data_IF_287880800942
#
_entry.id   IF_287880800942
#
_cell.length_a   1.000
_cell.length_b   1.000
_cell.length_c   1.000
_cell.angle_alpha   90.00
_cell.angle_beta   90.00
_cell.angle_gamma   90.00
#
_symmetry.space_group_name_H-M   'P 1'
#
loop_
_entity.id
_entity.type
_entity.pdbx_description
1 polymer ?
#
# COMPACT_ATOMS: atom_id res chain seq x y z
N UNK A 1 -4.31 25.77 -7.25
CA UNK A 1 -4.71 25.00 -6.79
C UNK A 1 -5.29 23.54 -7.27
N UNK A 2 -4.54 22.38 -6.97
CA UNK A 2 -4.75 21.01 -8.19
C UNK A 2 -6.11 20.67 -7.33
N UNK A 3 -7.00 20.15 -8.72
CA UNK A 3 -8.18 19.04 -8.16
C UNK A 3 -7.50 17.92 -7.85
N UNK A 4 -8.10 17.17 -7.41
CA UNK A 4 -8.21 15.80 -6.56
C UNK A 4 -7.98 14.60 -7.92
N UNK A 5 -8.92 15.38 -8.70
CA UNK A 5 -8.76 14.85 -10.40
C UNK A 5 -7.04 14.88 -11.23
N UNK A 6 -6.73 16.15 -10.74
CA UNK A 6 -5.11 16.37 -11.52
C UNK A 6 -4.23 15.44 -10.56
N UNK A 7 -4.41 15.81 -9.87
CA UNK A 7 -3.15 14.20 -8.80
C UNK A 7 -3.20 13.28 -9.16
N UNK A 8 -4.24 12.41 -9.36
CA UNK A 8 -4.56 11.00 -10.27
C UNK A 8 -3.79 11.18 -11.10
N UNK A 9 -4.21 12.47 -11.98
CA UNK A 9 -3.48 12.22 -13.75
C UNK A 9 -2.17 12.40 -13.27
N UNK A 10 -1.11 13.32 -12.43
CA UNK A 10 0.44 13.34 -12.50
C UNK A 10 1.08 12.22 -12.03
N UNK A 11 0.27 11.40 -11.18
CA UNK A 11 0.49 10.28 -10.37
C UNK A 11 0.94 8.82 -11.30
N UNK A 12 -0.47 8.89 -12.64
CA UNK A 12 -0.57 7.40 -13.34
C UNK A 12 0.52 8.31 -14.45
N UNK A 13 1.33 9.18 -14.43
CA UNK A 13 1.96 9.28 -15.11
C UNK A 13 3.49 8.74 -15.21
N UNK A 14 3.75 8.92 -13.51
CA UNK A 14 4.93 8.12 -12.74
C UNK A 14 4.77 6.54 -12.96
N UNK A 15 6.07 5.83 -13.91
CA UNK A 15 5.67 4.64 -13.50
C UNK A 15 5.80 4.15 -12.68
N UNK A 16 6.50 4.45 -11.23
CA UNK A 16 6.63 3.62 -9.85
C UNK A 16 5.20 3.74 -9.01
N UNK A 17 4.83 4.65 -9.62
CA UNK A 17 3.33 4.47 -8.91
C UNK A 17 2.24 3.27 -9.45
N UNK A 18 1.57 2.14 -8.74
CA UNK A 18 0.89 1.73 -9.57
C UNK A 18 -0.44 1.92 -9.73
N UNK A 19 -1.10 2.07 -10.88
CA UNK A 19 -2.25 2.25 -11.56
C UNK A 19 -3.66 1.54 -10.64
N UNK A 20 -3.74 0.78 -10.01
CA UNK A 20 -3.90 -0.25 -9.24
C UNK A 20 -4.44 0.40 -7.59
N UNK A 21 -3.77 1.70 -7.01
CA UNK A 21 -4.16 2.74 -6.31
C UNK A 21 -5.37 3.38 -6.25
N UNK A 22 -5.88 3.39 -7.54
CA UNK A 22 -6.63 4.46 -8.34
C UNK A 22 -8.30 3.41 -8.26
N UNK A 23 -7.57 2.25 -8.49
CA UNK A 23 -9.47 1.49 -8.86
C UNK A 23 -10.48 1.49 -7.84
N UNK A 24 -11.34 1.72 -8.29
CA UNK A 24 -12.42 1.30 -7.63
C UNK A 24 -12.75 -0.23 -7.30
N UNK A 25 -13.70 -0.15 -6.01
CA UNK A 25 -14.75 -1.63 -5.71
C UNK A 25 -14.66 -2.68 -6.51
N UNK A 26 -15.04 -2.18 -7.98
CA UNK A 26 -15.41 -2.84 -8.91
C UNK A 26 -14.54 -3.50 -9.60
N UNK A 27 -13.48 -2.65 -10.25
CA UNK A 27 -11.91 -2.72 -10.97
C UNK A 27 -11.29 -3.49 -9.88
N UNK A 28 -10.68 -4.04 -8.40
CA UNK A 28 -10.92 -4.47 -7.64
C UNK A 28 -11.66 -6.06 -7.38
N UNK A 29 -13.02 -5.86 -7.52
CA UNK A 29 -13.84 -7.21 -7.68
C UNK A 29 -13.58 -8.09 -9.27
N UNK A 30 -13.43 -7.31 -10.26
CA UNK A 30 -12.70 -8.04 -11.58
C UNK A 30 -11.62 -8.10 -11.61
N UNK A 31 -10.73 -7.94 -11.09
CA UNK A 31 -9.55 -8.21 -11.19
C UNK A 31 -8.87 -9.34 -10.14
N UNK A 32 -10.03 -10.07 -9.44
CA UNK A 32 -10.22 -11.59 -8.00
C UNK A 32 -10.41 -12.28 -9.46
N UNK A 33 -11.77 -11.83 -10.50
CA UNK A 33 -11.83 -12.85 -11.26
C UNK A 33 -11.17 -13.14 -12.17
N UNK A 34 -10.72 -12.38 -13.00
CA UNK A 34 -9.35 -12.41 -13.98
C UNK A 34 -8.38 -13.40 -13.13
N UNK A 35 -8.29 -13.08 -11.72
CA UNK A 35 -7.15 -13.81 -10.90
C UNK A 35 -7.52 -15.46 -11.05
N UNK A 36 -8.86 -16.11 -11.30
CA UNK A 36 -9.15 -16.94 -10.93
C UNK A 36 -9.70 -17.57 -10.09
N UNK A 37 -10.27 -16.11 -9.23
CA UNK A 37 -11.29 -16.64 -7.75
C UNK A 37 -12.32 -15.70 -7.71
N UNK A 38 -13.34 -15.93 -9.06
CA UNK A 38 -14.35 -15.67 -8.97
C UNK A 38 -15.70 -15.40 -7.58
N UNK A 39 -15.38 -17.08 -6.88
CA UNK A 39 -15.98 -17.00 -5.28
C UNK A 39 -15.82 -15.90 -4.75
N UNK A 40 -14.02 -15.34 -4.52
CA UNK A 40 -14.30 -13.86 -3.72
C UNK A 40 -14.58 -12.54 -4.24
N UNK A 41 -15.52 -13.08 -5.16
CA UNK A 41 -15.53 -11.49 -6.12
C UNK A 41 -16.44 -10.73 -4.95
N UNK A 42 -17.68 -11.02 -4.63
CA UNK A 42 -19.03 -10.93 -3.44
C UNK A 42 -18.16 -10.49 -2.27
N UNK A 43 -16.71 -11.11 -1.65
CA UNK A 43 -16.14 -10.90 -0.36
C UNK A 43 -15.47 -9.40 -0.79
N UNK A 44 -15.15 -9.14 -1.67
CA UNK A 44 -14.23 -7.58 -1.91
C UNK A 44 -15.44 -6.94 -2.09
N UNK A 45 -16.65 -6.78 -3.07
CA UNK A 45 -17.49 -5.79 -2.97
C UNK A 45 -18.12 -5.82 -1.57
N UNK A 46 -18.67 -6.59 -0.88
CA UNK A 46 -18.81 -6.44 0.24
C UNK A 46 -18.15 -5.84 1.63
N UNK A 47 -17.03 -5.62 1.43
CA UNK A 47 -16.05 -5.28 2.35
C UNK A 47 -15.81 -3.75 1.71
N UNK A 48 -15.99 -3.31 0.48
CA UNK A 48 -15.85 -2.33 -0.02
C UNK A 48 -14.37 -2.00 -0.18
N UNK A 49 -13.94 -3.15 -0.75
CA UNK A 49 -12.14 -3.04 -1.09
C UNK A 49 -11.74 -2.42 -2.07
N UNK A 50 -11.74 -1.20 -1.93
CA UNK A 50 -10.96 -0.05 -3.31
C UNK A 50 -9.61 -0.50 -3.35
N UNK A 51 -8.49 0.15 -4.47
CA UNK A 51 -7.15 0.19 -4.78
C UNK A 51 -6.59 0.54 -3.52
N UNK A 52 -6.96 1.50 -2.52
CA UNK A 52 -6.57 2.12 -1.33
C UNK A 52 -6.14 1.10 -0.73
N UNK A 53 -7.61 0.27 -0.29
CA UNK A 53 -8.09 -0.72 0.62
C UNK A 53 -6.93 -2.09 0.77
N UNK A 54 -6.78 -2.40 -0.93
CA UNK A 54 -6.10 -3.35 -1.47
C UNK A 54 -4.42 -3.08 -1.07
N UNK A 55 -3.52 -2.08 -1.47
CA UNK A 55 -2.47 -1.55 -1.34
C UNK A 55 -2.16 -1.72 0.46
N UNK A 56 -2.95 -1.91 1.23
CA UNK A 56 -2.93 -2.40 2.99
C UNK A 56 -3.07 -3.48 3.14
N UNK A 57 -4.03 -4.11 1.99
CA UNK A 57 -4.43 -5.79 2.67
C UNK A 57 -3.42 -6.73 2.91
N UNK A 58 -3.30 -6.70 4.00
CA UNK A 58 -2.29 -8.22 4.68
C UNK A 58 -2.85 -9.41 4.39
N UNK A 59 -1.91 -10.38 4.04
CA UNK A 59 -2.44 -12.06 4.72
C UNK A 59 -2.85 -12.26 5.74
N UNK A 60 -2.94 -11.60 6.76
CA UNK A 60 -3.61 -11.79 8.10
C UNK A 60 -5.50 -11.15 7.86
N UNK A 61 -5.52 -10.16 7.64
CA UNK A 61 -7.13 -9.87 7.19
C UNK A 61 -7.31 -10.61 6.49
N UNK A 62 -7.41 -11.51 5.10
CA UNK A 62 -8.12 -11.95 4.59
C UNK A 62 -9.29 -13.02 5.15
N UNK A 63 -8.82 -13.79 6.41
CA UNK A 63 -9.95 -14.39 6.95
C UNK A 63 -11.28 -13.69 7.61
N UNK A 64 -10.98 -12.48 8.00
CA UNK A 64 -11.80 -11.60 8.39
C UNK A 64 -13.08 -11.12 7.08
N UNK A 65 -12.37 -10.92 5.78
CA UNK A 65 -12.94 -10.57 4.80
C UNK A 65 -14.18 -12.02 4.06
N UNK A 66 -13.57 -12.97 4.55
CA UNK A 66 -14.19 -14.46 4.24
C UNK A 66 -13.32 -14.75 3.36
N UNK A 67 -11.80 -14.59 2.64
CA UNK A 67 -10.75 -15.82 2.46
C UNK A 67 -10.14 -16.32 3.97
N UNK A 68 -10.90 -17.87 3.70
CA UNK A 68 -10.08 -19.16 4.74
C UNK A 68 -9.23 -19.58 4.22
N UNK A 69 -9.24 -20.14 3.03
CA UNK A 69 -8.36 -20.64 2.17
C UNK A 69 -6.93 -21.05 2.78
N UNK A 70 -5.67 -21.45 2.97
CA UNK A 70 -4.46 -20.72 3.18
C UNK A 70 -4.04 -20.54 1.69
N UNK A 71 -4.03 -21.47 0.72
CA UNK A 71 -3.43 -21.58 -0.55
C UNK A 71 -3.96 -20.39 -1.10
N UNK A 72 -5.37 -20.17 -0.98
CA UNK A 72 -5.72 -19.00 -2.08
C UNK A 72 -5.21 -17.52 -1.41
N UNK A 73 -4.83 -17.80 0.11
CA UNK A 73 -4.25 -16.33 0.62
C UNK A 73 -3.02 -16.08 0.21
N UNK A 74 -1.88 -17.27 0.20
CA UNK A 74 -0.88 -16.82 -0.26
C UNK A 74 -0.92 -16.65 -1.21
N UNK A 75 -2.10 -17.33 -2.80
CA UNK A 75 -1.70 -16.46 -4.37
C UNK A 75 -2.14 -15.28 -4.36
N UNK A 76 -3.31 -14.57 -3.53
CA UNK A 76 -3.76 -13.48 -3.67
C UNK A 76 -2.89 -12.79 -2.91
N UNK A 77 -2.04 -12.54 -1.93
CA UNK A 77 -1.28 -11.93 -1.48
C UNK A 77 0.09 -11.61 -2.11
N UNK A 78 0.40 -12.73 -2.85
CA UNK A 78 1.51 -12.33 -3.58
C UNK A 78 1.19 -11.51 -4.85
N UNK A 79 -0.25 -11.77 -5.44
CA UNK A 79 -0.37 -11.13 -6.55
C UNK A 79 -0.66 -9.74 -5.99
N UNK A 80 -0.90 -9.70 -5.18
CA UNK A 80 -1.24 -8.06 -4.71
C UNK A 80 0.25 -7.52 -4.55
N UNK A 81 1.03 -8.16 -3.90
CA UNK A 81 2.59 -7.61 -3.82
C UNK A 81 3.08 -7.12 -5.02
N UNK A 82 3.06 -7.97 -6.02
CA UNK A 82 3.22 -7.76 -7.33
C UNK A 82 2.61 -6.73 -8.13
N UNK A 83 1.13 -6.46 -8.21
CA UNK A 83 0.72 -4.99 -8.64
C UNK A 83 0.83 -4.20 -7.77
N UNK A 84 1.01 -3.88 -6.84
CA UNK A 84 1.25 -2.98 -6.00
C UNK A 84 2.81 -2.22 -6.37
N UNK A 85 3.59 -3.22 -6.42
CA UNK A 85 5.11 -2.91 -6.85
C UNK A 85 5.96 -3.23 -5.02
N UNK A 86 5.02 -3.82 -3.94
CA UNK A 86 5.76 -3.38 -2.95
C UNK A 86 6.81 -5.18 -2.85
N UNK A 87 7.75 -4.53 -2.16
CA UNK A 87 8.82 -5.36 -2.10
C UNK A 87 8.69 -6.25 -0.92
N UNK A 88 8.95 -7.61 -1.56
CA UNK A 88 8.80 -8.76 -0.47
C UNK A 88 9.56 -8.37 0.89
N UNK A 89 9.51 -8.96 2.68
CA UNK A 89 9.99 -8.25 3.18
C UNK A 89 11.18 -9.09 3.69
N UNK A 90 12.41 -8.71 3.51
CA UNK A 90 13.61 -9.43 3.04
C UNK A 90 13.91 -9.62 4.60
N UNK A 91 14.72 -10.88 4.74
CA UNK A 91 15.03 -10.98 6.17
C UNK A 91 16.31 -10.46 6.53
N UNK A 92 17.35 -10.16 5.66
CA UNK A 92 18.59 -9.33 5.80
C UNK A 92 18.24 -7.64 5.66
N UNK A 93 17.31 -7.11 5.34
CA UNK A 93 16.64 -5.47 5.35
C UNK A 93 17.75 -4.96 6.66
N UNK A 94 18.87 -3.60 6.87
CA UNK A 94 19.00 -3.69 7.79
C UNK A 94 18.31 -2.70 8.23
N UNK A 95 18.20 -2.96 9.77
CA UNK A 95 18.12 -1.66 10.80
C UNK A 95 18.67 -0.52 10.96
N UNK A 96 19.23 -0.52 9.61
CA UNK A 96 19.31 1.29 9.37
C UNK A 96 18.70 1.75 8.40
N UNK A 97 18.15 1.14 7.57
CA UNK A 97 16.86 1.03 6.48
C UNK A 97 15.20 1.95 6.88
N UNK A 98 14.72 2.62 6.13
CA UNK A 98 13.31 3.10 6.51
C UNK A 98 12.64 1.77 6.09
N UNK A 99 11.58 1.51 7.12
CA UNK A 99 10.66 -0.07 7.28
C UNK A 99 10.17 -0.61 6.03
N UNK A 100 9.81 1.07 4.92
CA UNK A 100 9.18 0.67 3.89
C UNK A 100 10.16 1.55 2.51
N UNK A 101 9.96 0.85 1.18
CA UNK A 101 10.51 1.70 0.29
C UNK A 101 9.99 3.15 0.33
N UNK A 102 10.06 4.06 -0.40
CA UNK A 102 9.28 5.53 -0.61
C UNK A 102 8.14 5.38 -1.36
N UNK A 103 7.75 4.04 -2.14
CA UNK A 103 6.76 4.04 -2.84
C UNK A 103 5.93 3.13 -1.74
N UNK A 104 5.96 2.54 -0.47
CA UNK A 104 5.87 1.50 0.52
C UNK A 104 5.28 3.20 1.46
N UNK A 105 6.14 4.08 1.28
CA UNK A 105 5.76 5.26 2.25
C UNK A 105 4.34 5.72 1.77
N UNK A 106 4.50 5.73 0.50
CA UNK A 106 2.69 6.47 -0.12
C UNK A 106 1.99 5.78 -0.02
N UNK A 107 2.04 4.73 -0.66
CA UNK A 107 0.87 3.78 -0.05
C UNK A 107 0.39 3.67 0.86
N UNK A 108 0.97 3.48 2.23
CA UNK A 108 -0.16 3.79 3.56
C UNK A 108 -0.03 4.87 3.28
N UNK A 109 0.73 6.62 3.28
CA UNK A 109 -0.10 7.56 3.46
C UNK A 109 -1.64 7.94 2.73
N UNK A 110 -1.57 7.06 1.05
CA UNK A 110 -2.69 7.11 0.40
C UNK A 110 -3.63 6.05 0.95
N UNK A 111 -3.61 5.00 1.93
CA UNK A 111 -4.64 4.19 2.50
C UNK A 111 -5.59 4.98 3.35
N UNK A 112 -5.07 6.24 3.84
CA UNK A 112 -6.37 7.03 4.57
C UNK A 112 -6.91 8.06 3.44
N UNK A 113 -7.95 8.80 3.69
CA UNK A 113 -8.27 9.60 3.03
C UNK A 113 -8.21 11.21 3.98
N UNK A 114 -8.40 12.44 2.75
CA UNK A 114 -8.17 13.59 3.88
C UNK A 114 -7.83 14.50 2.45
N UNK A 115 -8.13 15.75 2.85
CA UNK A 115 -7.99 16.86 1.66
C UNK A 115 -6.51 17.00 1.32
N UNK A 116 -5.32 17.03 2.42
CA UNK A 116 -4.05 16.97 2.12
C UNK A 116 -3.35 15.59 1.55
N UNK A 117 -3.94 14.75 1.77
CA UNK A 117 -3.47 13.28 1.51
C UNK A 117 -3.78 13.05 0.05
N UNK A 118 -5.13 13.42 -0.39
CA UNK A 118 -5.75 13.14 -1.59
C UNK A 118 -4.92 13.95 -2.90
N UNK A 119 -4.42 15.63 -2.19
CA UNK A 119 -3.52 15.87 -3.20
C UNK A 119 -1.78 16.07 -3.22
N UNK A 120 -1.55 15.02 -1.99
CA UNK A 120 -0.58 15.00 -2.61
C UNK A 120 -0.11 13.89 -3.55
N UNK A 121 0.90 14.11 -4.70
CA UNK A 121 0.88 13.46 -5.47
C UNK A 121 2.52 12.09 -4.78
N UNK A 122 3.12 11.50 -5.76
CA UNK A 122 4.44 10.81 -5.22
C UNK A 122 5.38 11.65 -5.45
N UNK A 123 5.23 12.24 -6.77
CA UNK A 123 6.74 13.26 -6.54
C UNK A 123 6.42 14.36 -5.48
N UNK A 124 5.91 14.61 -5.39
CA UNK A 124 5.32 15.66 -4.05
C UNK A 124 5.76 15.35 -2.72
N UNK A 125 5.66 13.79 -2.79
CA UNK A 125 5.85 13.73 -1.24
C UNK A 125 7.56 12.98 -1.08
N UNK A 126 7.98 12.63 -2.40
CA UNK A 126 9.53 12.32 -2.50
C UNK A 126 10.54 14.10 -2.34
N UNK A 127 10.15 15.38 -2.65
CA UNK A 127 10.22 16.61 -2.70
C UNK A 127 10.15 17.39 -1.28
N UNK A 128 9.27 16.70 -0.79
CA UNK A 128 8.10 17.34 0.87
C UNK A 128 9.05 16.83 2.11
N UNK A 129 9.40 15.46 1.80
CA UNK A 129 10.08 14.90 2.49
C UNK A 129 11.59 13.92 1.93
N UNK A 130 12.18 14.92 1.75
CA UNK A 130 13.63 14.38 1.07
C UNK A 130 14.71 13.34 2.27
N UNK A 131 14.30 13.39 3.55
CA UNK A 131 14.60 12.61 4.34
C UNK A 131 13.32 13.45 5.94
N UNK A 132 12.60 12.11 6.22
CA UNK A 132 12.11 12.40 7.78
C UNK A 132 12.78 12.00 8.57
N UNK A 133 14.06 12.03 8.25
CA UNK A 133 15.27 11.57 9.49
C UNK A 133 14.61 9.85 9.84
N UNK A 134 14.31 8.76 9.29
CA UNK A 134 13.81 7.45 9.95
C UNK A 134 15.74 7.45 10.32
N UNK A 135 15.78 7.26 11.85
CA UNK A 135 17.26 6.77 12.38
C UNK A 135 16.70 5.89 13.14
N UNK A 136 18.12 5.11 13.02
CA UNK A 136 17.93 3.46 13.43
C UNK A 136 18.02 4.44 15.21
N UNK A 137 17.25 3.42 16.03
CA UNK A 137 18.21 3.47 17.39
C UNK A 137 19.60 3.63 17.20
N UNK A 138 20.09 4.76 18.09
CA UNK A 138 21.69 4.99 17.80
C UNK A 138 22.04 4.14 19.04
N UNK A 139 21.61 2.86 19.42
CA UNK A 139 22.29 2.54 20.86
C UNK A 139 21.62 0.83 19.92
N UNK A 140 22.53 -0.12 19.90
CA UNK A 140 22.08 -1.88 19.99
C UNK A 140 21.31 -2.18 21.23
N UNK A 141 20.85 -0.89 22.01
CA UNK A 141 20.48 -1.90 23.57
C UNK A 141 19.00 -1.31 23.70
N UNK A 142 18.26 -1.32 22.70
CA UNK A 142 17.18 -1.47 22.61
C UNK A 142 16.17 0.02 23.62
N UNK A 143 17.22 0.73 24.39
CA UNK A 143 16.33 1.89 25.14
C UNK A 143 15.96 3.17 24.58
N UNK A 144 14.48 3.30 24.63
CA UNK A 144 14.14 4.48 24.27
C UNK A 144 14.81 5.85 25.50
N UNK A 145 15.33 6.50 24.90
CA UNK A 145 15.85 7.54 26.07
C UNK A 145 14.60 8.68 25.19
N UNK A 146 14.19 9.58 26.64
CA UNK A 146 13.17 10.23 26.32
C UNK A 146 13.73 11.53 25.71
N UNK A 147 12.94 12.28 24.77
CA UNK A 147 13.71 13.92 24.88
C UNK A 147 13.90 14.51 25.53
N UNK A 148 15.02 15.24 25.81
CA UNK A 148 14.85 16.95 27.11
C UNK A 148 14.13 17.75 26.19
#
# INVERSE_FOLDING_TARGET
MASAQATIVEDLKDKRVPSALYWTTEHVADWIEELGFPQYKACFLTNLVNGRKLSCLHASAFPRIGITDFEHIKIIAKNIRELVYIEDPFWNRTIADPPKNNLGMYLELKSCTGKHIDRTTFKQMYHINPDPKWQPPLSNQCMILPRD
#
